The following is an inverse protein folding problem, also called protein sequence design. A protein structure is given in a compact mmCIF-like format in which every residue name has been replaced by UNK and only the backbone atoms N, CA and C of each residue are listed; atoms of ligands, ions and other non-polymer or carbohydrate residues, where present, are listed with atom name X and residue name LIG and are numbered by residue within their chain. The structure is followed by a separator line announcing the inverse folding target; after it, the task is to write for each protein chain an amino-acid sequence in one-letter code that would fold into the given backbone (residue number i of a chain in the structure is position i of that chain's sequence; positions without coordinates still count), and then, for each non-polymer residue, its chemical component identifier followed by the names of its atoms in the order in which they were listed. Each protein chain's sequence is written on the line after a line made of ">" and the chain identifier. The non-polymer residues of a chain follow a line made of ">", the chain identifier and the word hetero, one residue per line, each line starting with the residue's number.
data_IF_196476531790
#
_entry.id   IF_196476531790
#
_cell.length_a   1.000
_cell.length_b   1.000
_cell.length_c   1.000
_cell.angle_alpha   90.00
_cell.angle_beta   90.00
_cell.angle_gamma   90.00
#
_symmetry.space_group_name_H-M   'P 1'
#
loop_
_entity.id
_entity.type
_entity.pdbx_description
1 polymer ?
#
# COMPACT_ATOMS: atom_id res chain seq x y z
N UNK A 1 -18.51 -10.00 2.64
CA UNK A 1 -17.63 -10.24 4.34
C UNK A 1 -16.44 -11.40 3.53
N UNK A 2 -15.42 -10.91 3.93
CA UNK A 2 -14.50 -12.15 4.01
C UNK A 2 -14.13 -13.22 4.97
N UNK A 3 -15.17 -13.32 5.98
CA UNK A 3 -15.18 -14.20 6.89
C UNK A 3 -13.98 -14.82 7.70
N UNK A 4 -13.19 -13.65 8.36
CA UNK A 4 -12.01 -14.13 9.21
C UNK A 4 -10.97 -14.12 7.90
N UNK A 5 -10.98 -13.96 7.09
CA UNK A 5 -10.05 -14.57 5.85
C UNK A 5 -8.94 -12.58 5.83
N UNK A 6 -7.98 -13.12 5.75
CA UNK A 6 -7.38 -11.85 5.54
C UNK A 6 -7.47 -11.06 4.43
N UNK A 7 -7.88 -9.79 3.97
CA UNK A 7 -7.60 -8.85 2.80
C UNK A 7 -6.12 -8.51 2.33
N UNK A 8 -6.20 -8.85 0.70
CA UNK A 8 -5.20 -8.77 0.25
C UNK A 8 -5.46 -6.96 -0.54
N UNK A 9 -4.25 -6.19 -0.30
CA UNK A 9 -4.75 -5.09 -1.20
C UNK A 9 -3.02 -4.91 -1.95
N UNK A 10 -3.49 -4.61 -3.12
CA UNK A 10 -2.47 -4.42 -3.57
C UNK A 10 -2.70 -2.49 -4.27
N UNK A 11 -1.32 -2.00 -3.83
CA UNK A 11 -1.12 -0.60 -4.50
C UNK A 11 -0.30 -0.30 -5.73
N UNK A 12 -0.62 0.70 -6.29
CA UNK A 12 0.46 1.06 -7.36
C UNK A 12 0.85 2.70 -6.75
N UNK A 13 1.98 3.34 -6.77
CA UNK A 13 2.55 4.52 -6.84
C UNK A 13 3.13 5.06 -7.23
N UNK A 14 2.96 6.06 -7.51
CA UNK A 14 4.33 7.49 -8.46
C UNK A 14 4.48 8.41 -7.20
N UNK A 15 5.83 8.64 -7.43
CA UNK A 15 5.81 9.84 -6.35
C UNK A 15 5.81 11.27 -7.08
N UNK A 16 5.19 12.37 -6.38
CA UNK A 16 5.10 13.42 -6.85
C UNK A 16 6.68 14.12 -6.93
N UNK A 17 6.68 15.24 -7.40
CA UNK A 17 7.63 16.09 -7.15
C UNK A 17 7.57 16.90 -5.82
N UNK A 18 6.33 17.17 -5.29
CA UNK A 18 6.41 17.70 -3.76
C UNK A 18 7.31 16.52 -2.69
N UNK A 19 6.88 15.08 -3.12
CA UNK A 19 7.73 14.33 -2.46
C UNK A 19 9.58 14.31 -2.69
N UNK A 20 9.76 14.17 -4.15
CA UNK A 20 10.67 14.01 -4.12
C UNK A 20 11.83 14.85 -3.72
N UNK A 21 11.32 16.76 -3.86
CA UNK A 21 12.17 17.50 -3.57
C UNK A 21 12.05 18.27 -2.37
N UNK A 22 11.37 16.77 -1.41
CA UNK A 22 11.41 17.09 0.24
C UNK A 22 12.99 17.09 0.65
N UNK A 23 13.18 17.10 1.66
CA UNK A 23 14.68 17.25 2.36
C UNK A 23 15.04 16.05 2.64
N UNK A 24 16.25 15.08 2.52
CA UNK A 24 16.16 13.82 3.33
C UNK A 24 15.79 13.58 4.83
N UNK A 25 15.73 14.79 5.61
CA UNK A 25 15.46 14.23 6.63
C UNK A 25 13.59 14.45 7.09
N UNK A 26 13.00 15.30 5.96
CA UNK A 26 11.55 14.87 6.10
C UNK A 26 11.12 13.83 5.57
N UNK A 27 12.07 13.28 4.24
CA UNK A 27 11.15 11.88 3.69
C UNK A 27 12.01 10.94 4.42
N UNK A 28 12.50 10.75 5.28
CA UNK A 28 12.91 9.81 6.15
C UNK A 28 11.55 9.91 7.22
N UNK A 29 11.15 10.88 7.88
CA UNK A 29 10.21 11.16 8.79
C UNK A 29 9.00 10.61 8.29
N UNK A 30 8.88 10.84 6.96
CA UNK A 30 7.51 10.47 6.76
C UNK A 30 7.18 9.00 6.16
N UNK A 31 8.71 8.56 6.08
CA UNK A 31 8.31 7.03 5.67
C UNK A 31 8.25 6.18 6.64
N UNK A 32 8.93 6.70 8.52
CA UNK A 32 9.23 6.08 9.42
C UNK A 32 7.61 6.37 10.01
N UNK A 33 6.75 7.13 10.09
CA UNK A 33 5.70 7.78 10.12
C UNK A 33 4.66 6.36 9.55
N UNK A 34 4.57 6.67 8.42
CA UNK A 34 3.67 5.60 7.03
C UNK A 34 4.06 4.31 7.99
N UNK A 35 5.65 3.48 8.27
CA UNK A 35 5.39 2.59 8.59
C UNK A 35 4.96 2.41 10.26
N UNK A 36 5.30 2.69 10.99
CA UNK A 36 4.56 2.76 11.93
C UNK A 36 3.04 2.84 12.25
N UNK A 37 2.65 3.44 11.21
CA UNK A 37 1.14 3.04 11.20
C UNK A 37 1.02 1.68 10.49
N UNK A 38 1.15 1.22 9.42
CA UNK A 38 1.36 0.18 8.80
C UNK A 38 1.40 -1.05 10.29
N UNK A 39 2.51 -0.83 10.58
CA UNK A 39 2.79 -2.48 12.16
C UNK A 39 1.71 -1.60 13.00
N UNK A 40 1.20 -1.17 13.11
CA UNK A 40 0.48 -0.69 14.22
C UNK A 40 -0.91 -1.19 14.11
N UNK A 41 -1.29 -1.11 12.65
CA UNK A 41 -2.88 -1.72 11.80
C UNK A 41 -3.03 -3.23 11.54
N UNK A 42 -1.13 -3.82 11.88
CA UNK A 42 -1.45 -5.03 11.56
C UNK A 42 -1.31 -5.71 9.65
N UNK A 43 -0.65 -4.84 9.89
CA UNK A 43 -0.09 -4.94 8.26
C UNK A 43 0.83 -5.51 7.46
N UNK A 44 0.46 -6.77 7.22
CA UNK A 44 1.98 -7.85 6.77
C UNK A 44 2.39 -7.28 5.37
N UNK A 45 2.91 -6.96 5.01
CA UNK A 45 3.93 -7.01 3.83
C UNK A 45 3.88 -8.22 3.02
N UNK A 46 3.68 -8.91 1.79
CA UNK A 46 3.83 -9.77 1.12
C UNK A 46 5.20 -9.67 0.08
N UNK A 47 5.19 -8.07 -0.58
CA UNK A 47 6.24 -7.81 -1.66
C UNK A 47 5.70 -6.86 -1.99
N UNK A 48 7.06 -6.26 -2.38
CA UNK A 48 6.96 -4.81 -2.85
C UNK A 48 8.12 -4.76 -4.03
N UNK A 49 7.26 -4.27 -5.35
CA UNK A 49 8.16 -4.54 -6.69
C UNK A 49 8.60 -3.13 -6.90
N UNK A 50 9.58 -3.06 -7.34
CA UNK A 50 10.04 -1.72 -7.87
C UNK A 50 9.97 -1.71 -9.44
N UNK A 51 9.23 -0.67 -9.93
CA UNK A 51 8.93 -1.41 -11.54
C UNK A 51 9.27 0.32 -11.96
N UNK A 52 9.70 1.25 -11.43
CA UNK A 52 10.06 2.25 -11.81
C UNK A 52 11.34 2.67 -13.11
N UNK A 53 11.94 1.52 -13.26
CA UNK A 53 13.24 1.41 -14.27
C UNK A 53 12.53 0.66 -15.41
N UNK A 54 11.29 0.59 -15.29
CA UNK A 54 10.34 -0.52 -16.47
C UNK A 54 9.26 0.20 -17.12
N UNK A 55 9.38 1.26 -16.22
CA UNK A 55 7.24 2.06 -16.88
C UNK A 55 7.50 3.39 -15.95
N UNK A 56 7.12 4.04 -16.65
CA UNK A 56 7.58 5.84 -16.10
C UNK A 56 5.69 5.63 -15.24
N UNK A 57 4.92 5.34 -15.65
CA UNK A 57 3.77 4.81 -14.93
C UNK A 57 3.39 4.69 -13.69
N UNK A 58 4.36 3.55 -12.70
CA UNK A 58 4.40 3.33 -11.07
C UNK A 58 5.91 3.64 -11.19
N UNK A 59 5.95 4.13 -9.70
CA UNK A 59 7.45 3.62 -9.18
C UNK A 59 7.36 2.34 -8.68
N UNK A 60 5.97 2.03 -7.94
CA UNK A 60 6.29 0.96 -7.05
C UNK A 60 5.08 0.37 -6.82
N UNK A 61 4.67 -1.04 -6.98
CA UNK A 61 3.83 -2.08 -6.73
C UNK A 61 3.68 -2.75 -5.38
N UNK A 62 2.87 -2.30 -4.69
CA UNK A 62 2.88 -3.12 -3.45
C UNK A 62 1.97 -4.31 -2.96
N UNK A 63 2.16 -5.34 -2.47
CA UNK A 63 0.96 -6.08 -1.90
C UNK A 63 0.53 -6.50 -0.69
N UNK A 64 -0.20 -6.08 -0.06
CA UNK A 64 -0.12 -6.68 1.16
C UNK A 64 -1.41 -7.20 1.84
N UNK A 65 -0.88 -7.78 3.26
CA UNK A 65 -2.29 -8.51 3.49
C UNK A 65 -2.55 -7.71 5.12
N UNK A 66 -3.87 -7.88 5.27
CA UNK A 66 -4.53 -6.76 6.31
C UNK A 66 -5.34 -7.88 6.66
N UNK A 67 -5.80 -7.37 8.43
CA UNK A 67 -6.48 -8.40 9.08
C UNK A 67 -7.86 -8.44 8.92
N UNK A 68 -8.40 -7.04 8.29
CA UNK A 68 -9.56 -6.89 8.03
C UNK A 68 -9.96 -5.48 7.39
N UNK A 69 -11.06 -5.21 6.88
CA UNK A 69 -11.56 -4.31 6.34
C UNK A 69 -11.57 -2.79 6.62
N UNK A 70 -11.72 -3.64 8.52
CA UNK A 70 -11.90 -2.29 9.41
C UNK A 70 -10.07 -1.34 9.42
N UNK A 71 -9.34 -1.87 9.66
CA UNK A 71 -8.18 -1.68 9.53
C UNK A 71 -7.82 -0.88 8.47
N UNK A 72 -8.20 -1.62 7.13
CA UNK A 72 -7.49 -0.86 6.13
C UNK A 72 -8.65 0.82 6.26
N UNK A 73 -10.01 0.53 6.72
CA UNK A 73 -10.66 2.02 6.58
C UNK A 73 -9.76 2.95 7.50
N UNK A 74 -9.22 2.43 8.56
CA UNK A 74 -8.42 3.02 9.43
C UNK A 74 -7.02 3.82 8.65
N UNK A 75 -6.50 2.77 8.15
CA UNK A 75 -5.45 2.93 7.30
C UNK A 75 -5.62 4.29 5.64
N UNK A 76 -6.67 4.03 5.89
CA UNK A 76 -7.35 4.78 4.57
C UNK A 76 -6.91 6.47 5.09
N UNK A 77 -7.89 6.46 6.08
CA UNK A 77 -8.60 7.63 6.90
C UNK A 77 -7.05 8.12 7.51
N UNK A 78 -5.87 7.73 8.04
CA UNK A 78 -4.26 8.15 8.16
C UNK A 78 -3.73 8.65 6.93
N UNK A 79 -3.88 8.06 5.61
CA UNK A 79 -3.04 8.35 4.66
C UNK A 79 -3.72 9.53 4.33
N UNK A 80 -4.86 9.67 4.29
CA UNK A 80 -5.82 11.21 3.96
C UNK A 80 -5.33 12.06 4.87
N UNK A 81 -5.37 12.20 6.25
CA UNK A 81 -4.75 13.22 6.89
C UNK A 81 -4.05 13.12 8.08
N UNK A 82 -2.99 12.46 8.02
CA UNK A 82 -1.30 12.26 8.21
C UNK A 82 -0.73 11.85 7.62
N UNK A 83 -1.07 11.32 6.59
CA UNK A 83 0.34 11.35 5.54
C UNK A 83 -0.49 12.17 4.21
N UNK A 84 -1.01 13.12 4.07
CA UNK A 84 -1.66 13.75 2.68
C UNK A 84 -0.72 13.14 1.37
N UNK A 85 -1.50 11.89 1.36
CA UNK A 85 -1.17 10.77 -0.22
C UNK A 85 -1.01 11.71 -0.84
N UNK A 86 -2.45 12.47 -1.52
CA UNK A 86 -2.65 12.74 -2.12
C UNK A 86 -1.69 14.40 -2.92
N UNK A 87 -0.99 14.56 -1.63
CA UNK A 87 -0.06 15.83 -2.03
C UNK A 87 0.93 15.09 -2.59
N UNK A 88 1.46 13.59 -2.25
CA UNK A 88 3.16 13.52 -2.57
C UNK A 88 2.79 12.55 -3.20
N UNK A 89 1.90 11.50 -3.66
CA UNK A 89 1.76 10.70 -4.64
C UNK A 89 0.30 10.68 -5.47
N UNK A 90 0.13 9.89 -6.28
CA UNK A 90 -0.46 9.04 -7.02
C UNK A 90 -0.08 7.98 -6.80
N UNK A 91 -1.45 7.70 -6.79
CA UNK A 91 -1.91 5.90 -6.39
C UNK A 91 -3.36 5.49 -6.22
N UNK A 92 -3.15 4.00 -6.65
CA UNK A 92 -4.21 3.03 -7.12
C UNK A 92 -4.38 2.31 -6.24
N UNK A 93 -5.50 1.79 -5.80
CA UNK A 93 -5.44 0.29 -5.24
C UNK A 93 -6.52 -0.63 -5.35
N UNK A 94 -6.60 -1.82 -5.16
CA UNK A 94 -7.61 -2.74 -4.97
C UNK A 94 -7.50 -3.43 -3.94
N UNK A 95 -8.72 -3.89 -3.69
CA UNK A 95 -8.75 -4.96 -2.70
C UNK A 95 -8.78 -6.02 -3.30
N UNK A 96 -8.68 -7.69 -2.42
CA UNK A 96 -9.23 -8.75 -2.89
C UNK A 96 -9.00 -10.25 -1.58
N UNK A 97 -9.45 -11.18 -1.79
CA UNK A 97 -8.75 -12.04 -0.88
C UNK A 97 -8.04 -13.63 -1.92
N UNK A 98 -7.59 -13.57 -0.98
CA UNK A 98 -6.13 -14.74 -1.89
C UNK A 98 -7.32 -16.54 -2.37
N UNK A 99 -6.86 -16.69 -3.62
CA UNK A 99 -7.36 -17.72 -4.40
C UNK A 99 -6.75 -18.82 -4.42
N UNK A 100 -6.91 -20.22 -4.27
CA UNK A 100 -5.64 -20.62 -4.87
C UNK A 100 -5.38 -21.06 -5.69
N UNK A 101 -4.16 -20.76 -6.78
CA UNK A 101 -3.61 -20.97 -7.95
C UNK A 101 -3.94 -22.94 -8.22
N UNK A 102 -3.46 -23.39 -7.15
CA UNK A 102 -3.87 -25.21 -6.89
C UNK A 102 -5.12 -25.58 -8.13
N UNK A 103 -5.95 -24.84 -7.52
CA UNK A 103 -7.51 -25.02 -7.76
C UNK A 103 -8.00 -24.64 -9.01
N UNK A 104 -6.53 -23.50 -9.69
CA UNK A 104 -7.00 -23.15 -10.83
C UNK A 104 -7.26 -24.27 -12.05
N UNK A 105 -8.45 -23.99 -12.61
CA UNK A 105 -8.70 -24.45 -13.88
C UNK A 105 -8.55 -26.25 -13.79
N UNK A 106 -8.84 -26.67 -12.50
CA UNK A 106 -9.14 -27.55 -12.15
C UNK A 106 -10.98 -28.07 -11.94
N UNK A 107 -11.47 -29.13 -12.55
CA UNK A 107 -13.08 -28.90 -12.93
C UNK A 107 -13.45 -30.54 -12.72
#
# INVERSE_FOLDING_TARGET
>A
MNDGKPITRLFFVKMKKAFIELPDEEKAAYMQKDRANLDKLGMKAISMINCGWSTDEWDYIGIERWPSLEAIKKRELFERDELEVDKYTVSKTYLGTDESFDDYGKE
#
